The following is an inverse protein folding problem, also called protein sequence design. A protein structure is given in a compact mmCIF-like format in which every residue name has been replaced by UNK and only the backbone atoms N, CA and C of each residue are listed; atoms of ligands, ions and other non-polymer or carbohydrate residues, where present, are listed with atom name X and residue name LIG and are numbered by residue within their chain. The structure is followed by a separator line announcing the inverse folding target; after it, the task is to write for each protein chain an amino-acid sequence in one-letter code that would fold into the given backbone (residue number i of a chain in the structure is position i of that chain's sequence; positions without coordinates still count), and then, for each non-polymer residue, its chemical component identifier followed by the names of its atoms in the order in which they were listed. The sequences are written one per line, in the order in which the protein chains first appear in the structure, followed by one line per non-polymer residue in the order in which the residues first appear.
data_IF_289389754138
#
_entry.id   IF_289389754138
#
_cell.length_a   1.000
_cell.length_b   1.000
_cell.length_c   1.000
_cell.angle_alpha   90.00
_cell.angle_beta   90.00
_cell.angle_gamma   90.00
#
_symmetry.space_group_name_H-M   'P 1'
#
loop_
_entity.id
_entity.type
_entity.pdbx_description
1 polymer ?
#
# COMPACT_ATOMS: atom_id res chain seq x y z
N UNK A 1 -20.15 -31.02 -15.84
CA UNK A 1 -20.75 -30.17 -14.53
C UNK A 1 -19.08 -29.59 -13.81
N UNK A 2 -18.72 -28.55 -14.14
CA UNK A 2 -17.52 -27.63 -13.21
C UNK A 2 -17.80 -27.37 -12.03
N UNK A 3 -17.20 -28.47 -10.64
CA UNK A 3 -17.31 -27.54 -10.13
C UNK A 3 -16.08 -26.46 -9.67
N UNK A 4 -17.05 -25.21 -9.54
CA UNK A 4 -15.79 -24.17 -9.46
C UNK A 4 -15.86 -23.97 -7.88
N UNK A 5 -15.54 -23.62 -6.72
CA UNK A 5 -15.45 -23.69 -5.35
C UNK A 5 -15.43 -24.63 -5.04
N UNK A 6 -13.76 -25.59 -4.79
CA UNK A 6 -13.38 -26.29 -3.27
C UNK A 6 -13.61 -25.16 -2.01
N UNK A 7 -14.83 -26.10 -1.35
CA UNK A 7 -15.06 -25.29 0.18
C UNK A 7 -14.41 -25.66 1.00
N UNK A 8 -13.10 -25.00 1.62
CA UNK A 8 -12.34 -25.70 1.97
C UNK A 8 -11.02 -24.55 1.83
N UNK A 9 -10.90 -23.83 2.23
CA UNK A 9 -9.71 -22.66 2.57
C UNK A 9 -9.77 -22.20 3.85
N UNK A 10 -9.24 -22.78 4.95
CA UNK A 10 -9.27 -22.09 6.41
C UNK A 10 -8.86 -21.09 6.00
N UNK A 11 -9.58 -19.57 6.13
CA UNK A 11 -9.44 -18.37 5.78
C UNK A 11 -8.00 -18.13 7.43
N UNK A 12 -7.05 -18.38 6.66
CA UNK A 12 -5.55 -17.20 7.86
C UNK A 12 -5.21 -16.35 8.42
N UNK A 13 -6.90 -15.70 8.23
CA UNK A 13 -6.83 -14.29 8.32
C UNK A 13 -7.41 -13.97 9.51
N UNK A 14 -6.78 -13.89 10.83
CA UNK A 14 -6.93 -13.24 11.78
C UNK A 14 -6.80 -11.93 11.94
N UNK A 15 -7.34 -11.33 12.65
CA UNK A 15 -7.68 -9.88 13.18
C UNK A 15 -6.86 -9.31 14.00
N UNK A 16 -6.28 -9.90 14.62
CA UNK A 16 -4.93 -9.72 15.33
C UNK A 16 -3.89 -9.75 14.17
N UNK A 17 -3.26 -10.01 13.02
CA UNK A 17 -2.48 -9.97 11.67
C UNK A 17 -2.35 -8.51 11.65
N UNK A 18 -3.14 -8.09 11.66
CA UNK A 18 -3.68 -6.29 11.30
C UNK A 18 -3.06 -5.25 12.51
N UNK A 19 -2.95 -6.34 13.59
CA UNK A 19 -2.23 -5.53 14.91
C UNK A 19 -3.48 -4.97 15.71
N UNK A 20 -3.01 -4.59 16.95
CA UNK A 20 -4.44 -4.10 17.95
C UNK A 20 -4.82 -2.69 18.02
N UNK A 21 -5.80 -2.44 17.42
CA UNK A 21 -6.49 -1.22 17.13
C UNK A 21 -6.73 -0.28 18.43
N UNK A 22 -6.46 -1.06 19.76
CA UNK A 22 -6.64 0.09 20.89
C UNK A 22 -4.95 0.29 21.24
N UNK A 23 -3.58 -0.27 20.72
CA UNK A 23 -2.26 -0.21 21.44
C UNK A 23 -1.48 0.76 20.17
N UNK A 24 -2.43 1.34 19.19
CA UNK A 24 -1.49 1.59 18.18
C UNK A 24 -0.41 0.70 17.35
N UNK A 25 -0.65 0.67 16.06
CA UNK A 25 0.10 -0.09 14.84
C UNK A 25 1.51 -0.26 14.66
N UNK A 26 2.44 -0.25 15.99
CA UNK A 26 3.67 0.14 15.39
C UNK A 26 4.39 -0.85 14.90
N UNK A 27 4.20 -1.34 13.63
CA UNK A 27 5.63 -1.61 12.98
C UNK A 27 5.09 -2.06 11.82
N UNK A 28 5.96 -0.85 10.65
CA UNK A 28 5.98 -0.93 9.01
C UNK A 28 6.61 -2.45 8.74
N UNK A 29 7.65 -3.13 9.29
CA UNK A 29 8.00 -4.49 9.01
C UNK A 29 6.81 -5.11 8.85
N UNK A 30 5.88 -5.56 9.85
CA UNK A 30 4.39 -5.66 9.60
C UNK A 30 3.68 -5.82 8.78
N UNK A 31 4.06 -4.24 8.32
CA UNK A 31 2.74 -4.08 7.02
C UNK A 31 3.29 -4.57 6.25
N UNK A 32 4.79 -4.61 5.69
CA UNK A 32 5.15 -5.58 4.30
C UNK A 32 5.19 -6.70 4.82
N UNK A 33 5.53 -7.45 5.60
CA UNK A 33 5.09 -8.45 5.52
C UNK A 33 3.49 -9.33 5.42
N UNK A 34 2.79 -8.48 6.03
CA UNK A 34 1.11 -8.98 6.16
C UNK A 34 1.00 -8.63 4.46
N UNK A 35 0.95 -7.44 3.71
CA UNK A 35 0.55 -7.19 2.32
C UNK A 35 1.30 -8.26 1.55
N UNK A 36 3.05 -9.07 1.77
CA UNK A 36 3.32 -10.29 1.01
C UNK A 36 2.81 -11.31 1.48
N UNK A 37 2.49 -11.91 2.20
CA UNK A 37 2.02 -13.13 2.95
C UNK A 37 0.25 -13.22 2.74
N UNK A 38 -0.58 -11.98 2.63
CA UNK A 38 -1.67 -12.04 2.02
C UNK A 38 -1.95 -11.28 0.67
N UNK A 39 -0.40 -11.73 -0.18
CA UNK A 39 -0.65 -11.32 -1.63
C UNK A 39 -1.19 -10.15 -2.46
N UNK A 40 -1.12 -8.87 -1.87
CA UNK A 40 -1.77 -7.68 -1.68
C UNK A 40 -0.62 -6.77 -2.75
N UNK A 41 0.66 -7.04 -1.90
CA UNK A 41 1.59 -6.36 -2.44
C UNK A 41 3.03 -6.56 -1.86
N UNK A 42 4.50 -6.25 -2.76
CA UNK A 42 5.39 -6.48 -1.97
C UNK A 42 5.86 -4.78 -1.86
N UNK A 43 5.25 -4.43 -0.81
CA UNK A 43 5.61 -3.02 -0.25
C UNK A 43 7.20 -2.97 0.32
N UNK A 44 8.17 -1.82 -0.32
CA UNK A 44 9.33 -1.26 0.03
C UNK A 44 9.33 0.53 0.21
N UNK A 45 9.92 0.84 1.48
CA UNK A 45 10.61 1.84 1.28
C UNK A 45 11.57 2.37 0.46
N UNK A 46 11.79 3.29 -0.46
CA UNK A 46 12.96 3.51 -1.25
C UNK A 46 13.87 4.67 -0.33
N UNK A 47 12.63 6.01 0.24
CA UNK A 47 13.00 6.99 0.93
C UNK A 47 12.30 7.43 1.81
N UNK A 48 12.75 8.18 3.07
CA UNK A 48 12.11 8.49 3.97
C UNK A 48 12.99 9.53 4.86
N UNK A 49 12.65 10.78 4.53
CA UNK A 49 12.96 11.85 5.11
C UNK A 49 12.62 12.09 6.49
N UNK A 50 12.69 12.45 7.69
CA UNK A 50 11.71 12.27 9.20
C UNK A 50 11.78 14.12 9.35
N UNK A 51 12.60 14.61 8.57
CA UNK A 51 12.77 16.07 9.08
C UNK A 51 11.58 16.96 8.42
N UNK A 52 11.56 16.14 6.80
CA UNK A 52 10.37 16.86 6.17
C UNK A 52 9.53 15.96 5.96
N UNK A 53 8.99 14.61 6.11
CA UNK A 53 8.13 14.12 6.09
C UNK A 53 8.33 13.52 4.35
N UNK A 54 8.85 13.49 3.30
CA UNK A 54 9.48 13.23 1.88
C UNK A 54 9.29 11.53 2.07
N UNK A 55 8.56 10.70 1.78
CA UNK A 55 8.72 9.42 1.86
C UNK A 55 8.35 9.16 -0.03
N UNK A 56 9.50 8.04 -0.24
CA UNK A 56 9.40 7.74 -1.34
C UNK A 56 8.86 5.77 -1.27
N UNK A 57 7.69 5.07 -1.90
CA UNK A 57 7.27 3.53 -1.50
C UNK A 57 7.46 3.27 -2.88
N UNK A 58 7.18 2.03 -2.96
CA UNK A 58 7.09 1.42 -4.23
C UNK A 58 6.26 -0.01 -4.16
N UNK A 59 5.42 -0.60 -4.78
CA UNK A 59 4.58 -1.58 -4.89
C UNK A 59 5.03 -2.70 -5.68
N UNK A 60 5.49 -3.36 -5.63
CA UNK A 60 5.89 -5.11 -6.76
C UNK A 60 4.36 -5.60 -6.43
N UNK A 61 4.37 -6.82 -7.59
CA UNK A 61 3.25 -7.55 -7.61
C UNK A 61 1.93 -6.86 -6.52
N UNK A 62 1.69 -5.71 -7.39
CA UNK A 62 0.57 -4.90 -6.49
C UNK A 62 -0.77 -5.64 -7.50
N UNK A 63 -1.53 -5.90 -6.19
CA UNK A 63 -2.74 -6.12 -6.60
C UNK A 63 -4.30 -5.52 -7.45
N UNK A 64 -3.50 -3.95 -6.84
CA UNK A 64 -4.63 -2.93 -8.08
C UNK A 64 -4.33 -2.94 -9.34
N UNK A 65 -2.57 -3.28 -9.60
CA UNK A 65 -2.29 -2.73 -11.11
C UNK A 65 -1.43 -3.86 -11.95
N UNK A 66 -0.75 -4.72 -11.39
CA UNK A 66 0.57 -5.73 -11.78
C UNK A 66 -0.71 -6.82 -12.61
N UNK A 67 -0.38 -7.00 -13.98
CA UNK A 67 -0.41 -7.63 -14.89
C UNK A 67 -2.11 -7.12 -16.14
N UNK A 68 -2.00 -5.93 -15.60
CA UNK A 68 -2.86 -4.83 -16.27
C UNK A 68 -2.48 -4.46 -17.56
N UNK A 69 -3.71 -4.18 -19.12
CA UNK A 69 -2.51 -3.89 -20.23
C UNK A 69 -1.91 -2.63 -20.31
N UNK A 70 -0.76 -2.69 -20.46
CA UNK A 70 -0.22 -1.32 -20.80
C UNK A 70 -1.04 -0.24 -21.46
N UNK A 71 -1.46 0.45 -20.89
CA UNK A 71 -2.37 2.07 -21.47
C UNK A 71 -1.63 3.46 -21.61
N UNK A 72 -0.39 3.77 -20.31
CA UNK A 72 0.18 4.62 -20.24
C UNK A 72 -0.29 5.67 -19.24
N UNK A 73 -1.60 5.12 -18.87
CA UNK A 73 -2.09 5.88 -17.45
C UNK A 73 -1.31 5.50 -16.37
N UNK A 74 -1.45 5.89 -15.14
CA UNK A 74 -1.39 5.71 -13.44
C UNK A 74 -3.13 5.62 -13.29
N UNK A 75 -3.10 4.29 -12.20
CA UNK A 75 -4.84 3.81 -12.38
C UNK A 75 -4.70 3.34 -10.69
N UNK A 76 -3.26 3.49 -10.11
CA UNK A 76 -3.31 3.31 -8.46
C UNK A 76 -4.00 4.01 -7.46
N UNK A 77 -5.38 4.79 -7.80
CA UNK A 77 -6.07 5.33 -6.98
C UNK A 77 -6.63 5.14 -5.47
N UNK A 78 -6.30 4.07 -5.26
CA UNK A 78 -6.77 3.31 -4.23
C UNK A 78 -5.51 2.98 -3.30
N UNK A 79 -4.16 2.71 -3.87
CA UNK A 79 -3.10 2.66 -3.08
C UNK A 79 -2.51 4.07 -2.95
N UNK A 80 -3.16 5.28 -3.51
CA UNK A 80 -2.45 6.55 -2.96
C UNK A 80 -3.61 6.77 -1.89
N UNK A 81 -5.10 6.57 -1.67
CA UNK A 81 -5.32 6.57 -0.50
C UNK A 81 -5.13 5.69 0.60
N UNK A 82 -5.02 4.60 0.54
CA UNK A 82 -4.48 3.26 1.26
C UNK A 82 -2.69 4.08 2.30
N UNK A 83 -1.59 4.23 0.82
CA UNK A 83 -0.62 4.62 1.72
C UNK A 83 -1.05 5.86 2.30
N UNK A 84 -1.80 6.72 2.07
CA UNK A 84 -2.06 8.10 2.51
C UNK A 84 -2.55 7.68 4.30
N UNK A 85 -3.42 6.76 4.44
CA UNK A 85 -3.89 6.60 5.72
C UNK A 85 -2.83 5.74 6.41
N UNK A 86 -1.79 5.15 5.93
CA UNK A 86 -1.05 4.30 6.33
C UNK A 86 0.38 5.22 6.89
N UNK A 87 0.44 6.21 6.18
CA UNK A 87 1.43 7.42 7.04
C UNK A 87 0.72 8.05 7.92
N UNK A 88 -0.75 8.68 7.63
CA UNK A 88 -1.15 8.86 8.76
C UNK A 88 -0.96 8.41 10.25
N UNK A 89 -1.23 7.29 10.12
CA UNK A 89 -1.44 6.51 11.63
C UNK A 89 0.12 6.62 11.86
N UNK A 90 1.27 5.79 11.18
CA UNK A 90 2.44 6.26 11.30
C UNK A 90 3.20 7.36 11.82
N UNK A 91 2.78 8.53 11.70
CA UNK A 91 3.54 9.69 11.72
C UNK A 91 2.71 10.73 12.32
N UNK A 92 0.92 10.34 12.25
CA UNK A 92 0.09 11.35 12.94
C UNK A 92 0.28 12.42 12.06
N UNK A 93 0.52 12.66 10.71
CA UNK A 93 0.57 13.74 9.68
C UNK A 93 -0.44 13.49 8.92
N UNK A 94 -1.36 14.35 8.03
CA UNK A 94 -1.61 13.87 6.85
C UNK A 94 -0.76 14.01 5.14
N UNK A 95 -1.03 13.03 5.07
CA UNK A 95 0.11 12.84 3.83
C UNK A 95 -1.20 13.40 2.06
N UNK A 96 -0.20 13.59 1.13
CA UNK A 96 -0.85 13.34 0.16
C UNK A 96 0.10 12.69 -0.91
N UNK A 97 -0.80 11.86 -0.74
CA UNK A 97 0.68 10.28 -2.22
C UNK A 97 0.11 10.69 -3.58
N UNK A 98 1.06 10.47 -4.23
CA UNK A 98 0.55 10.30 -5.38
C UNK A 98 1.45 9.33 -6.38
N UNK A 99 1.03 8.64 -7.13
CA UNK A 99 1.63 7.54 -8.25
C UNK A 99 2.55 8.38 -9.23
N UNK A 100 3.38 7.92 -9.54
CA UNK A 100 4.56 8.60 -10.37
C UNK A 100 4.93 7.29 -11.28
N UNK A 101 4.94 6.53 -11.59
CA UNK A 101 5.26 5.04 -11.87
C UNK A 101 4.05 4.05 -11.91
N UNK A 102 3.39 3.46 -12.97
CA UNK A 102 2.27 2.23 -13.11
C UNK A 102 2.82 1.23 -13.65
N UNK A 103 2.56 -0.08 -13.48
CA UNK A 103 2.46 -1.37 -14.01
C UNK A 103 1.50 -1.00 -15.24
N UNK A 104 0.37 -0.40 -15.36
CA UNK A 104 -0.84 0.14 -16.57
C UNK A 104 0.30 0.79 -17.17
N UNK A 105 1.40 1.89 -16.63
CA UNK A 105 2.23 3.04 -17.81
C UNK A 105 3.39 2.39 -18.39
N UNK A 106 3.64 1.03 -17.99
CA UNK A 106 4.91 0.09 -18.76
C UNK A 106 5.90 -0.27 -17.68
N UNK A 107 5.62 0.49 -16.31
CA UNK A 107 6.65 0.66 -15.30
C UNK A 107 6.55 -1.30 -15.16
N UNK A 108 7.76 -2.12 -14.09
CA UNK A 108 7.73 -3.36 -13.61
C UNK A 108 7.43 -3.18 -11.96
N UNK A 109 6.87 -1.82 -11.63
CA UNK A 109 6.54 -1.33 -10.11
C UNK A 109 5.99 -0.14 -10.26
N UNK A 110 4.78 -0.25 -9.31
CA UNK A 110 4.01 0.76 -9.04
C UNK A 110 4.98 1.63 -7.72
N UNK A 111 5.13 2.57 -8.36
CA UNK A 111 5.87 4.27 -7.30
C UNK A 111 4.98 5.18 -7.17
N UNK A 112 5.00 5.65 -5.71
CA UNK A 112 4.49 6.78 -5.32
C UNK A 112 5.27 7.34 -4.35
N UNK A 113 5.36 8.94 -4.81
CA UNK A 113 5.93 9.98 -3.63
C UNK A 113 4.71 10.76 -2.44
N UNK A 114 5.18 10.79 -1.74
CA UNK A 114 4.50 10.71 -0.49
C UNK A 114 4.89 12.42 0.01
N UNK A 115 4.05 13.58 0.09
CA UNK A 115 4.27 14.69 0.65
C UNK A 115 3.76 15.13 1.75
N UNK A 116 3.93 15.83 3.15
CA UNK A 116 3.15 15.90 4.09
C UNK A 116 1.95 17.51 3.36
N UNK A 117 0.85 16.75 3.85
CA UNK A 117 -0.25 17.73 3.89
C UNK A 117 -0.04 19.10 4.73
N UNK A 118 0.17 20.13 3.81
CA UNK A 118 0.08 21.04 4.77
C UNK A 118 -1.20 21.97 4.86
N UNK A 119 -2.10 21.54 4.16
CA UNK A 119 -3.65 22.59 3.94
C UNK A 119 -4.72 20.92 5.02
N UNK A 120 -4.15 20.51 5.50
CA UNK A 120 -5.50 19.78 6.49
C UNK A 120 -5.54 20.79 7.61
N UNK A 121 -6.10 21.25 7.69
CA UNK A 121 -6.96 22.25 8.92
C UNK A 121 -7.48 21.48 10.26
N UNK A 122 -6.69 21.47 11.27
CA UNK A 122 -7.07 21.01 12.29
C UNK A 122 -8.52 21.58 12.53
#
# INVERSE_FOLDING_TARGET
MFKVFHIGEEKDFSWSMIGNIAEGRRNLASLQNSLEVHKIGILRIEKFDPRTGDVVLTAGEDLDCSGLPVTGDQVCNYDEGFLSGVLKEYTGKDYLVKEVDCWASGASVCRFEANVDQQAKV
#
